data_IF_297668779816
#
_entry.id   IF_297668779816
#
_cell.length_a   1.000
_cell.length_b   1.000
_cell.length_c   1.000
_cell.angle_alpha   90.00
_cell.angle_beta   90.00
_cell.angle_gamma   90.00
#
_symmetry.space_group_name_H-M   'P 1'
#
loop_
_entity.id
_entity.type
_entity.pdbx_description
1 polymer ?
#
# COMPACT_ATOMS: atom_id res chain seq x y z
N UNK A 1 -3.91 -4.39 11.88
CA UNK A 1 -2.24 -4.05 10.95
C UNK A 1 -2.35 -4.33 9.60
N UNK A 2 -2.02 -4.08 8.73
CA UNK A 2 -1.92 -4.42 7.10
C UNK A 2 -0.67 -5.53 7.31
N UNK A 3 -1.47 -6.98 6.24
CA UNK A 3 -0.25 -8.05 6.17
C UNK A 3 0.40 -7.64 4.87
N UNK A 4 2.54 -8.13 5.13
CA UNK A 4 2.79 -8.39 4.02
C UNK A 4 2.64 -9.08 3.21
N UNK A 5 2.12 -10.55 3.33
CA UNK A 5 1.82 -11.21 2.76
C UNK A 5 0.45 -11.17 1.70
N UNK A 6 -0.53 -10.54 2.29
CA UNK A 6 -1.62 -10.11 1.77
C UNK A 6 -1.06 -9.22 0.65
N UNK A 7 0.00 -8.50 0.84
CA UNK A 7 0.05 -7.11 -0.21
C UNK A 7 1.08 -7.64 -1.47
N UNK A 8 1.89 -8.84 -1.38
CA UNK A 8 2.63 -9.74 -1.85
C UNK A 8 1.29 -10.10 -3.13
N UNK A 9 0.58 -10.82 -2.31
CA UNK A 9 -0.35 -11.46 -3.07
C UNK A 9 -0.99 -10.67 -4.16
N UNK A 10 -1.24 -9.77 -3.52
CA UNK A 10 -1.78 -8.35 -4.19
C UNK A 10 -1.60 -8.04 -5.39
N UNK A 11 -0.14 -7.68 -5.07
CA UNK A 11 1.01 -7.06 -6.14
C UNK A 11 1.12 -8.39 -7.46
N UNK A 12 1.50 -9.67 -6.87
CA UNK A 12 1.49 -10.79 -7.68
C UNK A 12 0.34 -10.99 -9.29
N UNK A 13 -0.92 -11.18 -8.61
CA UNK A 13 -2.12 -11.39 -9.63
C UNK A 13 -2.95 -9.84 -9.54
N UNK A 14 -2.53 -8.57 -9.13
CA UNK A 14 -3.07 -7.62 -9.55
C UNK A 14 -1.64 -6.34 -9.56
N UNK A 15 -0.98 -6.59 -9.69
CA UNK A 15 0.04 -5.97 -9.55
C UNK A 15 0.04 -4.68 -10.68
N UNK A 16 -0.17 -5.33 -11.80
CA UNK A 16 -0.57 -4.38 -13.24
C UNK A 16 -1.45 -3.22 -12.74
N UNK A 17 -2.65 -3.53 -12.11
CA UNK A 17 -3.66 -2.69 -11.70
C UNK A 17 -3.02 -1.94 -10.70
N UNK A 18 -2.45 -2.00 -10.18
CA UNK A 18 -1.76 -1.22 -8.66
C UNK A 18 -2.69 -1.45 -7.40
N UNK A 19 -3.32 -2.49 -7.59
CA UNK A 19 -4.28 -2.46 -6.22
C UNK A 19 -3.74 -2.71 -5.03
N UNK A 20 -2.74 -3.52 -4.76
CA UNK A 20 -1.77 -3.64 -3.52
C UNK A 20 -1.46 -2.27 -2.91
N UNK A 21 -1.27 -0.74 -3.96
CA UNK A 21 -1.23 0.25 -3.31
C UNK A 21 -2.22 1.30 -2.82
N UNK A 22 -3.70 0.64 -3.08
CA UNK A 22 -5.17 0.53 -2.35
C UNK A 22 -5.50 -0.05 -1.05
N UNK A 23 -4.64 -1.47 -0.99
CA UNK A 23 -4.67 -2.19 0.34
C UNK A 23 -3.94 -1.51 1.13
N UNK A 24 -2.70 -1.20 0.93
CA UNK A 24 -2.02 -0.28 1.82
C UNK A 24 -2.39 1.28 2.06
N UNK A 25 -3.51 1.40 1.52
CA UNK A 25 -4.19 3.40 1.37
C UNK A 25 -3.31 4.21 0.77
N UNK A 26 -2.46 3.82 -0.03
CA UNK A 26 -1.83 4.81 -1.50
C UNK A 26 -2.56 5.14 -2.52
N UNK A 27 -4.01 5.92 -2.13
CA UNK A 27 -4.93 5.84 -3.23
C UNK A 27 -4.28 6.99 -3.87
N UNK A 28 -3.91 7.86 -4.27
CA UNK A 28 -3.61 8.61 -5.20
C UNK A 28 -2.71 7.95 -6.12
N UNK A 29 -1.31 7.17 -5.34
CA UNK A 29 -0.47 6.35 -6.04
C UNK A 29 -0.70 5.63 -7.01
N UNK A 30 -1.90 4.72 -6.49
CA UNK A 30 -2.87 3.47 -7.09
C UNK A 30 -3.75 4.43 -8.39
N UNK A 31 -4.06 5.24 -8.43
CA UNK A 31 -4.56 6.06 -9.48
C UNK A 31 -3.72 6.21 -10.20
N UNK A 32 -2.55 6.98 -9.83
CA UNK A 32 -1.96 7.75 -10.69
C UNK A 32 -1.47 6.56 -11.40
N UNK A 33 -0.62 5.11 -11.28
CA UNK A 33 -0.71 3.80 -11.33
C UNK A 33 -1.18 3.00 -12.12
N UNK A 34 -2.41 3.19 -11.93
CA UNK A 34 -3.83 2.35 -12.94
C UNK A 34 -3.80 3.37 -13.74
N UNK A 35 -4.07 4.79 -14.25
CA UNK A 35 -3.63 5.60 -15.17
C UNK A 35 -2.70 5.37 -16.31
N UNK A 36 -1.38 5.22 -15.91
CA UNK A 36 -0.03 4.76 -16.55
C UNK A 36 -0.09 3.88 -17.19
N UNK A 37 -1.24 2.30 -16.67
CA UNK A 37 -1.16 1.10 -16.55
C UNK A 37 0.51 0.42 -15.58
N UNK A 38 0.88 1.15 -14.43
CA UNK A 38 2.07 0.93 -13.99
C UNK A 38 3.47 0.78 -14.99
N UNK A 39 2.90 2.03 -15.72
CA UNK A 39 4.28 2.47 -16.45
C UNK A 39 5.26 1.42 -17.27
N UNK A 40 4.75 0.48 -18.34
CA UNK A 40 4.78 -0.81 -19.13
C UNK A 40 5.74 -1.56 -17.71
N UNK A 41 5.40 -1.84 -16.95
CA UNK A 41 5.98 -3.46 -16.22
C UNK A 41 6.93 -2.66 -15.18
N UNK A 42 7.54 -1.41 -14.93
CA UNK A 42 8.87 -1.55 -14.35
C UNK A 42 7.94 -0.99 -12.86
N UNK A 43 7.09 -0.12 -12.97
CA UNK A 43 6.15 0.14 -11.53
C UNK A 43 6.22 -1.34 -10.54
N UNK A 44 5.64 -2.44 -11.44
CA UNK A 44 5.31 -3.70 -11.06
C UNK A 44 6.65 -4.29 -10.37
N UNK A 45 8.17 -4.42 -11.01
CA UNK A 45 9.60 -4.65 -10.81
C UNK A 45 9.70 -3.90 -9.12
N UNK A 46 9.98 -2.47 -9.24
CA UNK A 46 10.10 -1.56 -8.46
C UNK A 46 8.89 -1.90 -6.90
N UNK A 47 7.88 -2.30 -7.34
CA UNK A 47 6.79 -2.20 -6.25
C UNK A 47 7.47 -4.10 -5.37
N UNK A 48 8.18 -4.40 -5.91
CA UNK A 48 8.50 -5.31 -4.85
C UNK A 48 10.08 -5.01 -4.22
N UNK A 49 10.58 -3.97 -3.98
CA UNK A 49 11.20 -3.29 -2.94
C UNK A 49 10.19 -2.79 -2.55
N UNK A 50 9.47 -1.93 -2.80
CA UNK A 50 8.73 -0.91 -2.17
C UNK A 50 7.99 -1.23 -1.32
N UNK A 51 7.36 -2.67 -1.49
CA UNK A 51 5.62 -3.15 -0.54
C UNK A 51 6.24 -3.29 0.84
N UNK A 52 7.25 -3.61 1.02
CA UNK A 52 8.09 -3.90 2.43
C UNK A 52 7.65 -2.65 3.35
N UNK A 53 8.56 -1.72 3.04
CA UNK A 53 8.46 -0.12 3.23
C UNK A 53 6.98 0.21 3.15
N UNK A 54 5.94 0.14 2.51
CA UNK A 54 4.51 0.76 2.25
C UNK A 54 3.95 0.09 3.58
N UNK A 55 3.90 -1.05 3.68
CA UNK A 55 3.76 -2.15 4.15
C UNK A 55 3.90 -1.37 6.51
N UNK A 56 4.75 -1.15 6.29
CA UNK A 56 5.52 -0.60 7.61
C UNK A 56 4.86 0.80 7.92
N UNK A 57 4.76 1.58 7.13
CA UNK A 57 4.51 3.00 6.76
C UNK A 57 2.84 3.14 7.10
N UNK A 58 2.00 1.89 6.48
CA UNK A 58 0.66 2.03 7.00
C UNK A 58 0.20 1.33 8.07
N UNK A 59 0.89 0.47 8.72
CA UNK A 59 1.09 0.28 10.00
C UNK A 59 1.34 1.23 10.88
N UNK A 60 2.44 2.08 10.79
CA UNK A 60 2.81 2.93 12.00
C UNK A 60 1.95 3.77 11.93
N UNK A 61 1.01 4.31 10.72
CA UNK A 61 -0.21 5.30 10.81
C UNK A 61 -0.70 4.43 11.05
N UNK A 62 -1.76 3.83 11.22
CA UNK A 62 -3.01 3.28 11.56
C UNK A 62 -2.78 2.77 12.78
N UNK A 63 -1.55 2.56 14.27
CA UNK A 63 -1.35 2.69 15.51
C UNK A 63 -1.12 4.23 15.56
N UNK A 64 -1.03 4.88 15.01
CA UNK A 64 -0.90 6.69 15.48
C UNK A 64 -2.37 7.16 15.46
N UNK A 65 -3.04 7.06 14.44
CA UNK A 65 -4.16 7.37 14.79
C UNK A 65 -5.05 6.75 16.14
N UNK A 66 -4.85 4.91 16.27
CA UNK A 66 -5.43 4.75 16.90
C UNK A 66 -4.87 5.17 18.78
N UNK A 67 -3.90 5.45 18.96
CA UNK A 67 -3.29 6.53 19.83
C UNK A 67 -3.75 7.68 19.94
N UNK A 68 -4.15 8.00 19.12
CA UNK A 68 -4.58 9.75 18.66
C UNK A 68 -6.34 9.63 19.68
N UNK A 69 -7.01 8.50 19.04
CA UNK A 69 -8.37 8.47 19.18
C UNK A 69 -8.35 8.25 20.83
N UNK A 70 -7.57 7.13 21.54
CA UNK A 70 -7.63 7.00 22.57
C UNK A 70 -7.00 8.13 23.24
N UNK A 71 -6.03 8.90 23.29
CA UNK A 71 -6.19 10.49 23.85
C UNK A 71 -7.40 11.24 24.04
N UNK A 72 -8.02 11.11 22.77
CA UNK A 72 -9.16 12.11 22.42
C UNK A 72 -10.60 11.74 23.63
N UNK A 73 -10.72 10.55 23.39
CA UNK A 73 -11.65 9.60 24.49
C UNK A 73 -11.72 9.54 25.66
N UNK A 74 -10.18 10.14 26.71
CA UNK A 74 -10.12 10.08 27.81
C UNK A 74 -10.34 11.21 28.43
#
# INVERSE_FOLDING_TARGET
>A
MKSSLVAYLLWFFFGLLGIHRFYLGKTTSGIVYLLTGGVFGIGWIIDLFLIGGMVDEANFKAGNIAAMENMMHR
#
